data_IF_007019648067
#
_entry.id   IF_007019648067
#
_cell.length_a   1.000
_cell.length_b   1.000
_cell.length_c   1.000
_cell.angle_alpha   90.00
_cell.angle_beta   90.00
_cell.angle_gamma   90.00
#
_symmetry.space_group_name_H-M   'P 1'
#
loop_
_entity.id
_entity.type
_entity.pdbx_description
1 polymer ?
#
# COMPACT_ATOMS: atom_id res chain seq x y z
N UNK A 1 19.72 25.00 2.37
CA UNK A 1 19.84 23.88 1.20
C UNK A 1 21.18 23.13 1.47
N UNK A 2 22.63 23.55 1.36
CA UNK A 2 23.53 22.59 1.47
C UNK A 2 23.32 21.59 2.01
N UNK A 3 22.90 21.90 3.88
CA UNK A 3 23.09 21.42 5.18
C UNK A 3 22.05 19.81 4.44
N UNK A 4 20.88 20.10 4.06
CA UNK A 4 19.96 19.12 3.57
C UNK A 4 20.49 18.32 2.63
N UNK A 5 21.36 18.77 1.43
CA UNK A 5 21.59 17.96 0.45
C UNK A 5 22.73 16.75 1.13
N UNK A 6 24.03 17.55 2.00
CA UNK A 6 24.47 16.97 2.58
C UNK A 6 23.85 15.44 3.59
N UNK A 7 22.80 15.63 4.38
CA UNK A 7 21.98 14.73 5.29
C UNK A 7 21.28 14.01 4.42
N UNK A 8 20.72 14.56 3.34
CA UNK A 8 19.84 13.70 2.04
C UNK A 8 20.93 12.69 1.19
N UNK A 9 21.89 11.86 1.19
CA UNK A 9 22.59 11.30 0.44
C UNK A 9 21.89 10.34 -0.51
N UNK A 10 20.94 9.58 0.06
CA UNK A 10 20.31 8.99 -1.33
C UNK A 10 18.33 9.03 -1.26
N UNK A 11 18.38 9.24 -2.27
CA UNK A 11 16.84 9.02 -2.95
C UNK A 11 16.27 7.46 -2.52
N UNK A 12 14.94 7.71 -1.76
CA UNK A 12 14.24 6.37 -1.62
C UNK A 12 13.99 5.87 -3.00
N UNK A 13 14.67 4.40 -3.77
CA UNK A 13 14.01 3.94 -4.98
C UNK A 13 12.53 3.68 -5.27
N UNK A 14 11.52 3.67 -4.18
CA UNK A 14 10.39 3.90 -4.40
C UNK A 14 9.51 5.28 -4.39
N UNK A 15 10.65 6.24 -4.35
CA UNK A 15 9.85 7.81 -3.81
C UNK A 15 10.75 8.62 -4.88
N UNK A 16 9.22 9.39 -5.70
CA UNK A 16 9.82 10.60 -6.59
C UNK A 16 10.01 11.69 -6.00
N UNK A 17 11.67 11.90 -5.63
CA UNK A 17 11.94 13.41 -4.95
C UNK A 17 13.10 13.17 -3.53
N UNK A 18 12.92 14.59 -3.31
CA UNK A 18 14.03 14.31 -2.01
C UNK A 18 12.66 15.02 -0.76
N UNK A 19 12.71 14.14 0.35
CA UNK A 19 12.56 14.44 1.40
C UNK A 19 12.94 15.85 2.00
N UNK A 20 12.59 17.00 2.11
CA UNK A 20 13.30 17.80 2.85
C UNK A 20 12.88 18.47 4.37
N UNK A 21 11.80 17.39 4.51
CA UNK A 21 10.44 18.05 5.74
C UNK A 21 11.75 17.86 7.00
N UNK A 22 11.98 18.62 8.08
CA UNK A 22 12.90 18.22 9.25
C UNK A 22 11.51 18.20 10.31
N UNK A 23 12.22 17.00 11.16
CA UNK A 23 11.03 16.33 12.11
C UNK A 23 11.07 17.86 12.90
N UNK A 24 9.79 18.34 12.64
CA UNK A 24 9.54 19.76 14.08
C UNK A 24 8.26 19.44 14.53
N UNK A 25 7.41 20.33 15.05
CA UNK A 25 6.39 20.35 15.91
C UNK A 25 5.19 19.76 14.76
N UNK A 26 4.81 18.39 15.51
CA UNK A 26 3.62 17.92 14.69
C UNK A 26 2.08 18.28 14.79
N UNK A 27 1.17 18.65 13.78
CA UNK A 27 -0.31 19.27 13.90
C UNK A 27 -0.61 18.06 15.42
N UNK A 28 -1.56 19.21 16.40
CA UNK A 28 -2.69 18.79 17.11
C UNK A 28 -3.66 18.06 16.40
N UNK A 29 -3.90 18.70 15.27
CA UNK A 29 -5.25 18.33 14.46
C UNK A 29 -5.14 16.76 14.14
N UNK A 30 -3.98 16.47 14.14
CA UNK A 30 -3.97 14.97 13.81
C UNK A 30 -3.62 13.96 14.95
N UNK A 31 -3.55 14.35 16.03
CA UNK A 31 -3.82 13.72 17.53
C UNK A 31 -4.86 14.00 17.64
N UNK A 32 -5.94 15.22 17.87
CA UNK A 32 -7.74 14.91 17.99
C UNK A 32 -8.33 13.81 16.76
N UNK A 33 -7.64 13.66 15.69
CA UNK A 33 -8.08 12.96 14.70
C UNK A 33 -7.96 11.64 14.78
N UNK A 34 -7.13 11.01 15.51
CA UNK A 34 -6.91 9.68 15.78
C UNK A 34 -7.66 9.40 17.01
N UNK A 35 -7.73 10.35 18.01
CA UNK A 35 -8.13 10.01 19.44
C UNK A 35 -9.90 10.33 18.73
N UNK A 36 -10.70 10.99 17.90
CA UNK A 36 -12.10 10.80 17.29
C UNK A 36 -12.34 9.51 16.37
N UNK A 37 -11.43 8.81 15.92
CA UNK A 37 -11.36 7.53 15.34
C UNK A 37 -11.71 6.51 16.29
N UNK A 38 -10.97 6.67 17.51
CA UNK A 38 -10.56 5.83 18.19
C UNK A 38 -11.88 5.95 19.27
N UNK A 39 -12.45 6.60 19.14
CA UNK A 39 -13.70 7.38 20.03
C UNK A 39 -14.79 7.04 19.45
N UNK A 40 -14.82 6.98 18.28
CA UNK A 40 -15.77 6.86 16.83
C UNK A 40 -16.20 5.22 16.97
N UNK A 41 -14.88 4.58 16.81
CA UNK A 41 -14.93 2.97 16.32
C UNK A 41 -14.46 2.02 16.98
N UNK A 42 -13.91 2.36 18.71
CA UNK A 42 -13.44 1.81 19.96
C UNK A 42 -12.38 0.23 18.97
N UNK A 43 -12.21 -0.22 20.30
CA UNK A 43 -11.31 -1.55 19.84
C UNK A 43 -11.92 -2.36 18.54
N UNK A 44 -13.04 -3.02 19.05
CA UNK A 44 -14.21 -3.68 18.61
C UNK A 44 -14.31 -3.23 17.10
N UNK A 45 -14.42 -2.13 17.26
CA UNK A 45 -14.74 -1.03 15.67
C UNK A 45 -13.87 -1.60 14.76
N UNK A 46 -12.39 -0.92 15.45
CA UNK A 46 -10.90 -1.08 14.40
C UNK A 46 -10.95 -2.52 14.16
N UNK A 47 -11.01 -3.52 15.05
CA UNK A 47 -10.49 -4.66 14.49
C UNK A 47 -11.61 -5.68 13.61
N UNK A 48 -12.56 -5.20 13.84
CA UNK A 48 -13.59 -5.51 12.57
C UNK A 48 -13.07 -4.84 11.25
N UNK A 49 -12.65 -3.60 11.08
CA UNK A 49 -12.07 -3.12 10.12
C UNK A 49 -10.97 -3.41 9.74
N UNK A 50 -10.01 -4.09 10.53
CA UNK A 50 -8.89 -4.58 9.94
C UNK A 50 -9.13 -6.42 9.70
N UNK A 51 -9.90 -7.05 9.90
CA UNK A 51 -10.23 -8.36 9.58
C UNK A 51 -10.96 -8.14 8.52
N UNK A 52 -12.01 -7.03 8.33
CA UNK A 52 -11.98 -7.23 6.61
C UNK A 52 -11.40 -6.79 5.35
N UNK A 53 -10.45 -5.93 5.86
CA UNK A 53 -9.29 -5.93 5.12
C UNK A 53 -8.14 -7.06 4.74
N UNK A 54 -8.17 -7.69 5.81
CA UNK A 54 -7.34 -9.40 5.49
C UNK A 54 -8.00 -10.17 5.10
N UNK A 55 -9.33 -10.53 5.19
CA UNK A 55 -10.44 -11.83 4.56
C UNK A 55 -10.25 -11.15 3.00
N UNK A 56 -10.36 -9.53 2.55
CA UNK A 56 -10.55 -9.16 1.32
C UNK A 56 -8.80 -9.71 0.56
N UNK A 57 -7.57 -9.29 1.60
CA UNK A 57 -6.73 -9.17 1.08
C UNK A 57 -6.41 -11.22 0.70
N UNK A 58 -6.84 -11.92 1.69
CA UNK A 58 -6.98 -13.24 1.39
C UNK A 58 -7.58 -13.85 -0.16
N UNK A 59 -8.78 -13.10 -0.07
CA UNK A 59 -9.47 -13.27 -1.27
C UNK A 59 -8.40 -13.13 -2.46
N UNK A 60 -7.82 -11.95 -2.33
CA UNK A 60 -6.99 -11.50 -3.61
C UNK A 60 -5.80 -12.36 -3.80
N UNK A 61 -5.40 -12.85 -2.62
CA UNK A 61 -4.31 -13.93 -3.23
C UNK A 61 -4.99 -15.38 -3.37
N UNK A 62 -5.67 -15.96 -2.72
CA UNK A 62 -6.36 -17.26 -3.80
C UNK A 62 -6.89 -16.85 -5.22
N UNK A 63 -7.09 -15.79 -5.62
CA UNK A 63 -7.52 -15.52 -6.83
C UNK A 63 -6.43 -15.75 -7.51
N UNK A 64 -5.30 -15.01 -7.32
CA UNK A 64 -4.13 -14.95 -7.81
C UNK A 64 -3.07 -15.86 -7.50
N UNK A 65 -3.47 -17.23 -6.48
CA UNK A 65 -3.13 -18.68 -6.69
C UNK A 65 -3.76 -19.56 -7.93
N UNK A 66 -5.03 -19.69 -7.89
CA UNK A 66 -5.78 -19.94 -9.01
C UNK A 66 -5.55 -19.67 -10.54
N UNK A 67 -5.00 -18.61 -10.41
CA UNK A 67 -4.15 -17.86 -11.76
C UNK A 67 -2.32 -18.41 -11.68
N UNK A 68 -2.33 -18.89 -10.74
CA UNK A 68 -0.50 -18.98 -10.82
C UNK A 68 0.43 -18.02 -10.93
N UNK A 69 -0.23 -17.25 -10.87
CA UNK A 69 0.75 -15.34 -10.04
C UNK A 69 1.80 -15.72 -9.26
N UNK A 70 2.86 -15.59 -9.66
CA UNK A 70 4.14 -15.40 -8.49
C UNK A 70 3.33 -13.91 -7.24
N UNK A 71 3.36 -14.11 -6.34
CA UNK A 71 3.29 -12.97 -5.60
C UNK A 71 4.52 -13.39 -3.99
N UNK A 72 4.16 -12.06 -3.24
CA UNK A 72 4.91 -12.44 -1.82
C UNK A 72 3.93 -11.59 -1.56
N UNK A 73 3.72 -11.46 -0.04
CA UNK A 73 3.02 -11.28 1.25
C UNK A 73 3.38 -11.83 2.26
N UNK A 74 3.21 -10.89 3.26
CA UNK A 74 3.72 -10.87 5.12
C UNK A 74 2.11 -11.63 5.41
N UNK A 75 2.47 -12.93 6.39
CA UNK A 75 0.76 -13.31 6.14
C UNK A 75 -0.04 -12.08 7.08
N UNK A 76 0.16 -10.89 7.94
CA UNK A 76 -0.52 -10.26 8.67
C UNK A 76 -0.61 -8.74 8.11
N UNK A 77 -0.44 -8.63 7.08
CA UNK A 77 -0.35 -7.94 5.95
C UNK A 77 -1.11 -7.66 5.10
N UNK A 78 -1.79 -6.04 4.83
CA UNK A 78 -2.51 -5.89 3.55
C UNK A 78 -2.09 -5.40 2.59
N UNK A 79 -0.74 -5.95 2.51
CA UNK A 79 0.20 -5.77 1.22
C UNK A 79 0.69 -6.55 0.18
N UNK A 80 0.27 -6.82 -0.75
CA UNK A 80 1.03 -7.72 -1.47
C UNK A 80 1.71 -7.45 -2.68
N UNK A 81 2.95 -8.17 -3.09
CA UNK A 81 3.52 -7.50 -4.15
C UNK A 81 3.78 -8.68 -4.88
N UNK A 82 3.24 -8.56 -6.51
CA UNK A 82 3.45 -9.04 -7.69
C UNK A 82 4.39 -9.25 -8.31
N UNK A 83 5.19 -10.20 -8.58
CA UNK A 83 6.17 -9.72 -9.80
C UNK A 83 6.02 -9.06 -11.08
N UNK A 84 6.99 -8.13 -11.53
CA UNK A 84 6.41 -7.23 -12.63
C UNK A 84 6.19 -7.94 -14.12
N UNK A 85 6.53 -9.25 -14.41
CA UNK A 85 6.27 -10.08 -15.43
C UNK A 85 4.45 -9.96 -15.81
N UNK A 86 3.63 -9.94 -14.56
CA UNK A 86 2.17 -10.37 -14.26
C UNK A 86 1.73 -9.00 -14.91
N UNK A 87 2.72 -7.46 -14.27
CA UNK A 87 1.49 -6.62 -14.35
C UNK A 87 1.90 -5.66 -15.67
N UNK A 88 0.97 -5.39 -16.56
CA UNK A 88 0.25 -4.70 -17.29
C UNK A 88 0.75 -3.11 -17.49
N UNK A 89 1.45 -2.38 -18.30
CA UNK A 89 1.65 -0.98 -17.83
C UNK A 89 0.04 -0.27 -17.57
N UNK A 90 -1.09 -0.82 -18.50
CA UNK A 90 -2.52 -0.42 -17.74
C UNK A 90 -3.24 -0.73 -16.81
N UNK A 91 -2.29 -1.59 -15.51
CA UNK A 91 -2.87 -1.76 -14.59
C UNK A 91 -2.52 -1.23 -13.75
N UNK A 92 -1.09 -1.27 -14.12
CA UNK A 92 -0.16 0.38 -12.55
C UNK A 92 -0.67 1.45 -12.47
N UNK A 93 -1.33 2.42 -14.22
CA UNK A 93 -1.54 3.14 -13.84
C UNK A 93 -3.24 3.36 -13.38
N UNK A 94 -3.70 2.76 -13.93
CA UNK A 94 -4.91 2.22 -13.40
C UNK A 94 -5.30 2.32 -11.61
N UNK A 95 -5.04 1.37 -11.60
CA UNK A 95 -5.09 1.04 -9.75
C UNK A 95 -4.05 1.67 -9.02
N UNK A 96 -2.69 2.64 -9.79
CA UNK A 96 -1.80 3.36 -8.89
C UNK A 96 -0.81 2.29 -8.09
N UNK A 97 -0.18 0.90 -8.47
CA UNK A 97 0.66 0.40 -8.59
C UNK A 97 1.90 1.33 -8.01
N UNK A 98 2.72 0.46 -7.05
CA UNK A 98 4.37 1.47 -6.57
C UNK A 98 4.98 0.08 -6.59
N UNK A 99 5.78 0.68 -7.04
CA UNK A 99 7.00 -0.20 -8.06
C UNK A 99 7.92 -0.58 -6.65
N UNK A 100 8.96 -1.67 -6.00
CA UNK A 100 9.80 -1.27 -5.63
C UNK A 100 11.23 -0.54 -5.67
N UNK A 101 11.38 -0.42 -7.41
CA UNK A 101 12.03 0.38 -8.16
C UNK A 101 11.61 0.59 -9.16
N UNK A 102 11.72 2.71 -9.25
CA UNK A 102 10.66 2.87 -10.25
C UNK A 102 11.84 2.73 -11.73
N UNK A 103 13.00 3.14 -11.64
CA UNK A 103 13.96 2.48 -13.10
C UNK A 103 14.02 1.22 -13.35
N UNK A 104 13.57 0.06 -12.56
CA UNK A 104 13.96 -1.56 -12.54
C UNK A 104 13.14 -1.98 -12.15
N UNK A 105 11.90 -2.08 -11.41
CA UNK A 105 10.85 -2.57 -11.16
C UNK A 105 10.46 -4.57 -11.57
N UNK A 106 10.90 -5.06 -10.11
CA UNK A 106 10.71 -6.25 -10.17
C UNK A 106 9.53 -6.95 -9.40
N UNK A 107 8.99 -6.40 -8.18
CA UNK A 107 7.87 -5.92 -7.63
C UNK A 107 6.80 -4.58 -7.96
N UNK A 108 5.42 -5.56 -7.99
CA UNK A 108 4.67 -3.78 -7.91
C UNK A 108 4.08 -4.10 -6.68
N UNK A 109 3.82 -3.51 -5.75
CA UNK A 109 2.33 -3.42 -4.36
C UNK A 109 1.46 -3.15 -4.91
N UNK A 110 0.37 -3.82 -4.12
CA UNK A 110 -0.64 -3.84 -3.75
C UNK A 110 -0.99 -3.66 -2.42
N UNK A 111 -1.97 -2.74 -2.41
CA UNK A 111 -2.31 -2.20 -1.18
C UNK A 111 -3.69 -2.16 -0.96
N UNK A 112 -4.09 -3.30 -0.17
CA UNK A 112 -5.51 -3.40 -0.28
C UNK A 112 -6.16 -2.96 0.86
N UNK A 113 -6.54 -1.60 0.70
CA UNK A 113 -7.77 -0.52 1.84
C UNK A 113 -8.78 -1.03 1.96
N UNK A 114 -9.50 0.08 2.81
CA UNK A 114 -10.96 -0.04 2.91
C UNK A 114 -12.12 -0.10 1.70
N UNK A 115 -11.62 0.90 0.93
CA UNK A 115 -12.41 0.98 -0.15
C UNK A 115 -12.26 -0.16 -1.42
N UNK A 116 -11.00 -0.71 -0.98
CA UNK A 116 -11.35 -1.80 -1.99
C UNK A 116 -11.78 -2.88 -1.81
N UNK A 117 -13.11 -2.94 -2.20
CA UNK A 117 -14.51 -3.89 -2.50
C UNK A 117 -14.37 -5.65 -2.92
N UNK A 118 -14.89 -6.56 -3.29
CA UNK A 118 -14.80 -7.96 -3.83
C UNK A 118 -15.06 -7.37 -5.44
N UNK A 119 -15.80 -6.07 -5.77
CA UNK A 119 -16.14 -6.12 -7.32
C UNK A 119 -14.82 -5.44 -7.91
N UNK A 120 -14.18 -4.52 -7.46
CA UNK A 120 -12.45 -4.23 -7.57
C UNK A 120 -11.61 -5.07 -7.27
N UNK A 121 -11.97 -6.28 -6.57
CA UNK A 121 -10.66 -7.17 -6.96
C UNK A 121 -10.67 -7.98 -8.04
N UNK A 122 -12.40 -8.94 -8.12
CA UNK A 122 -12.91 -8.91 -9.83
C UNK A 122 -12.44 -8.48 -10.77
N UNK A 123 -12.43 -7.24 -11.08
CA UNK A 123 -11.97 -6.47 -11.77
C UNK A 123 -10.51 -6.20 -12.33
N UNK A 124 -9.98 -6.29 -11.12
CA UNK A 124 -8.56 -6.20 -11.02
C UNK A 124 -7.88 -7.41 -11.87
N UNK A 125 -8.15 -8.61 -11.43
CA UNK A 125 -8.12 -9.89 -11.89
C UNK A 125 -8.26 -10.68 -13.29
N UNK A 126 -9.70 -9.43 -13.55
CA UNK A 126 -10.17 -9.78 -14.98
C UNK A 126 -9.02 -9.31 -16.44
N UNK A 127 -8.07 -8.13 -16.17
CA UNK A 127 -7.07 -7.79 -16.85
C UNK A 127 -6.14 -8.48 -16.89
#
# INVERSE_FOLDING_TARGET
>A
KGYMDYALTKEASYVIGKDYTICGSRSGANAISCWMLLMAYGSKGIKNKMNRILSRTDQLCEELDKRSIEYFRNPYMNIIAIKNKYVKRQIEDFYGLVADDMENPQWWRIVVSAHVDNALIDKFISF
#
